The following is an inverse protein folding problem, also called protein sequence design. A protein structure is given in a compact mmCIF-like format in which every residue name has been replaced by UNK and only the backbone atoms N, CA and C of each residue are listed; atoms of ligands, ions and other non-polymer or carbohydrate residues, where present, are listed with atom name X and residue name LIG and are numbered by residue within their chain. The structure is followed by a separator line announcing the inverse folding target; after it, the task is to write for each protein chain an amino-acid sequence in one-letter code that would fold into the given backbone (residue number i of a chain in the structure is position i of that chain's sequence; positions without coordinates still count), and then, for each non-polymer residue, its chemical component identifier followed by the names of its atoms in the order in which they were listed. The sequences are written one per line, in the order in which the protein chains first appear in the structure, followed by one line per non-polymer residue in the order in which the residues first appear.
data_IF_598418560280
#
_entry.id   IF_598418560280
#
_cell.length_a   1.000
_cell.length_b   1.000
_cell.length_c   1.000
_cell.angle_alpha   90.00
_cell.angle_beta   90.00
_cell.angle_gamma   90.00
#
_symmetry.space_group_name_H-M   'P 1'
#
loop_
_entity.id
_entity.type
_entity.pdbx_description
1 polymer ?
#
# COMPACT_ATOMS: atom_id res chain seq x y z
N UNK A 1 16.15 3.17 15.63
CA UNK A 1 15.85 4.22 14.81
C UNK A 1 16.07 4.45 13.18
N UNK A 2 15.99 3.34 12.26
CA UNK A 2 16.65 3.05 10.76
C UNK A 2 16.58 4.83 10.09
N UNK A 3 16.88 5.42 10.18
CA UNK A 3 16.96 6.91 9.72
C UNK A 3 17.99 6.70 8.24
N UNK A 4 17.23 6.56 7.13
CA UNK A 4 17.74 6.26 5.95
C UNK A 4 17.30 5.41 4.94
N UNK A 5 16.42 4.59 5.42
CA UNK A 5 16.04 2.82 4.81
C UNK A 5 15.52 3.31 3.46
N UNK A 6 14.32 4.55 3.38
CA UNK A 6 13.94 4.79 2.19
C UNK A 6 14.17 6.33 1.69
N UNK A 7 14.76 6.70 2.01
CA UNK A 7 15.70 8.39 1.69
C UNK A 7 16.61 8.05 0.24
N UNK A 8 16.42 7.00 -0.21
CA UNK A 8 17.30 6.67 -1.54
C UNK A 8 16.62 5.40 -2.28
N UNK A 9 16.62 5.62 -3.19
CA UNK A 9 16.17 4.44 -4.20
C UNK A 9 16.70 3.57 -3.73
N UNK A 10 15.89 1.81 -3.29
CA UNK A 10 16.64 0.88 -3.01
C UNK A 10 17.08 -0.15 -4.38
N UNK A 11 16.61 0.61 -5.75
CA UNK A 11 16.69 0.16 -7.00
C UNK A 11 17.17 1.30 -7.72
N UNK A 12 18.71 1.61 -7.89
CA UNK A 12 19.22 2.53 -8.49
C UNK A 12 19.54 2.30 -10.03
N UNK A 13 19.56 0.83 -10.23
CA UNK A 13 19.48 0.38 -11.37
C UNK A 13 18.73 -0.15 -12.69
N UNK A 14 17.65 0.07 -11.60
CA UNK A 14 16.04 -0.43 -12.61
C UNK A 14 15.67 1.05 -12.94
N UNK A 15 15.63 1.00 -14.36
CA UNK A 15 15.07 2.02 -15.07
C UNK A 15 13.94 1.21 -15.55
N UNK A 16 12.79 2.41 -15.40
CA UNK A 16 11.51 1.91 -15.87
C UNK A 16 11.07 2.62 -17.27
N UNK A 17 10.67 2.27 -18.11
CA UNK A 17 9.42 3.18 -19.18
C UNK A 17 8.74 3.96 -18.35
N UNK A 18 8.14 5.27 -19.20
CA UNK A 18 7.18 5.69 -19.15
C UNK A 18 5.99 4.78 -18.88
N UNK A 19 5.95 4.06 -19.88
CA UNK A 19 4.60 2.93 -20.18
C UNK A 19 4.61 1.54 -18.81
N UNK A 20 5.70 1.93 -18.55
CA UNK A 20 5.74 0.55 -17.29
C UNK A 20 5.51 1.39 -16.17
N UNK A 21 6.30 2.36 -15.76
CA UNK A 21 5.69 3.32 -14.59
C UNK A 21 3.93 3.87 -14.90
N UNK A 22 3.30 3.66 -15.62
CA UNK A 22 2.10 4.05 -15.86
C UNK A 22 1.29 2.80 -15.43
N UNK A 23 1.72 1.81 -15.97
CA UNK A 23 1.39 0.18 -15.62
C UNK A 23 1.25 0.34 -13.85
N UNK A 24 2.44 0.22 -13.52
CA UNK A 24 2.92 0.23 -12.26
C UNK A 24 1.82 1.01 -10.92
N UNK A 25 1.39 2.44 -11.40
CA UNK A 25 0.57 3.42 -11.14
C UNK A 25 -0.86 2.79 -11.30
N UNK A 26 -0.86 2.67 -12.09
CA UNK A 26 -2.43 2.04 -12.57
C UNK A 26 -3.09 0.48 -11.37
N UNK A 27 -1.65 -0.42 -11.17
CA UNK A 27 -1.97 -1.86 -10.37
C UNK A 27 -2.00 -1.14 -8.85
N UNK A 28 -1.00 -0.41 -8.88
CA UNK A 28 -1.18 0.52 -7.08
C UNK A 28 -3.02 1.30 -6.79
N UNK A 29 -3.10 1.95 -7.69
CA UNK A 29 -4.55 2.64 -8.19
C UNK A 29 -5.38 1.51 -7.70
N UNK A 30 -5.48 0.49 -8.48
CA UNK A 30 -6.48 -0.93 -8.05
C UNK A 30 -6.17 -1.22 -6.92
N UNK A 31 -4.90 -1.59 -6.16
CA UNK A 31 -4.87 -1.89 -4.92
C UNK A 31 -5.47 -0.96 -3.65
N UNK A 32 -5.25 0.50 -3.69
CA UNK A 32 -5.72 1.19 -2.87
C UNK A 32 -6.84 1.19 -2.87
N UNK A 33 -7.85 1.30 -4.17
CA UNK A 33 -9.59 1.49 -4.24
C UNK A 33 -10.01 0.47 -3.24
N UNK A 34 -9.18 -1.09 -3.60
CA UNK A 34 -9.54 -2.09 -2.94
C UNK A 34 -9.51 -1.90 -1.12
N UNK A 35 -8.20 -1.51 -0.65
CA UNK A 35 -8.11 -1.36 0.78
C UNK A 35 -9.02 -0.23 1.52
N UNK A 36 -9.29 0.88 0.37
CA UNK A 36 -10.42 2.04 0.83
C UNK A 36 -11.47 1.20 1.11
N UNK A 37 -11.94 0.13 0.21
CA UNK A 37 -13.33 -0.35 0.68
C UNK A 37 -13.17 -0.89 1.80
N UNK A 38 -12.59 -2.04 2.18
CA UNK A 38 -12.53 -2.80 2.95
C UNK A 38 -11.71 -2.07 4.00
N UNK A 39 -11.17 -1.19 4.04
CA UNK A 39 -11.04 0.06 5.21
C UNK A 39 -12.53 0.40 5.60
N UNK A 40 -13.52 0.90 4.73
CA UNK A 40 -14.73 1.63 4.96
C UNK A 40 -15.39 0.54 5.68
N UNK A 41 -14.98 -0.51 4.95
CA UNK A 41 -16.52 -1.78 5.36
C UNK A 41 -15.75 -1.94 7.13
N UNK A 42 -14.76 -2.32 7.09
CA UNK A 42 -14.17 -2.35 8.51
C UNK A 42 -14.56 -1.06 9.78
N UNK A 43 -14.61 -0.27 9.42
CA UNK A 43 -15.16 1.32 9.98
C UNK A 43 -16.47 1.49 10.08
N UNK A 44 -17.42 1.35 9.28
CA UNK A 44 -18.63 1.60 8.96
C UNK A 44 -19.37 0.51 10.00
N UNK A 45 -19.30 -0.90 9.20
CA UNK A 45 -19.81 -2.13 10.03
C UNK A 45 -19.57 -2.88 11.45
N UNK A 46 -17.91 -2.79 11.10
CA UNK A 46 -17.42 -3.24 12.49
C UNK A 46 -17.17 -2.62 13.53
N UNK A 47 -17.19 -1.38 13.46
CA UNK A 47 -17.42 0.13 14.29
C UNK A 47 -15.73 -0.25 15.26
N UNK A 48 -14.90 0.11 14.17
CA UNK A 48 -13.08 -0.52 14.25
C UNK A 48 -13.13 -1.34 15.95
N UNK A 49 -13.46 -2.49 15.67
CA UNK A 49 -13.48 -3.33 16.81
C UNK A 49 -12.08 -4.52 15.99
N UNK A 50 -10.89 -4.05 16.47
CA UNK A 50 -9.71 -4.77 16.01
C UNK A 50 -9.38 -5.78 16.70
N UNK A 51 -9.50 -7.07 16.01
CA UNK A 51 -9.78 -8.09 16.34
C UNK A 51 -8.22 -9.05 16.99
N UNK A 52 -7.66 -8.81 18.33
CA UNK A 52 -6.54 -8.99 19.13
C UNK A 52 -5.81 -10.51 18.79
N UNK A 53 -6.70 -11.47 18.49
CA UNK A 53 -5.89 -12.48 18.16
C UNK A 53 -5.39 -13.10 17.18
N UNK A 54 -5.88 -11.81 16.10
CA UNK A 54 -4.88 -11.52 14.55
C UNK A 54 -3.83 -11.55 14.40
N UNK A 55 -2.98 -10.69 15.73
CA UNK A 55 -2.10 -9.88 15.55
C UNK A 55 -0.98 -10.43 16.58
N UNK A 56 -1.63 -11.91 17.16
CA UNK A 56 -0.34 -12.80 17.92
C UNK A 56 0.33 -13.52 16.70
#
# INVERSE_FOLDING_TARGET
MAKGRFDVNPFPDVSVSEEERQQLIDLVNGYLLSYFHEYEEFAIDDKHKVNEQRWK
#
